data_IF_889163808706
#
_entry.id   IF_889163808706
#
_cell.length_a   1.000
_cell.length_b   1.000
_cell.length_c   1.000
_cell.angle_alpha   90.00
_cell.angle_beta   90.00
_cell.angle_gamma   90.00
#
_symmetry.space_group_name_H-M   'P 1'
#
loop_
_entity.id
_entity.type
_entity.pdbx_description
1 polymer ?
#
# COMPACT_ATOMS: atom_id res chain seq x y z
N UNK A 1 18.05 17.58 10.35
CA UNK A 1 16.32 17.77 10.79
C UNK A 1 15.59 17.77 9.62
N UNK A 2 14.88 16.50 9.13
CA UNK A 2 14.39 16.51 7.92
C UNK A 2 13.51 17.78 7.73
N UNK A 3 13.04 18.50 6.98
CA UNK A 3 11.91 19.53 7.10
C UNK A 3 10.71 18.13 6.31
N UNK A 4 10.06 17.38 7.57
CA UNK A 4 8.82 17.08 7.14
C UNK A 4 7.70 18.00 6.03
N UNK A 5 7.28 17.85 4.66
CA UNK A 5 7.16 18.13 4.11
C UNK A 5 5.34 18.73 4.77
N UNK A 6 5.03 20.38 5.31
CA UNK A 6 4.34 20.71 6.07
C UNK A 6 3.17 20.93 5.36
N UNK A 7 2.39 19.67 3.87
CA UNK A 7 1.52 20.50 3.39
C UNK A 7 1.64 18.99 2.12
N UNK A 8 0.89 18.74 2.08
CA UNK A 8 0.54 18.08 0.54
C UNK A 8 0.70 18.80 -0.67
N UNK A 9 1.06 18.74 -1.03
CA UNK A 9 1.36 19.95 -2.65
C UNK A 9 0.62 19.14 -3.99
N UNK A 10 -0.36 20.23 -4.22
CA UNK A 10 -0.54 19.88 -5.75
C UNK A 10 -0.21 18.70 -6.40
N UNK A 11 0.91 18.37 -6.86
CA UNK A 11 1.84 17.69 -7.55
C UNK A 11 1.35 16.37 -6.08
N UNK A 12 1.52 16.40 -5.04
CA UNK A 12 1.60 14.94 -4.52
C UNK A 12 -0.11 14.67 -4.34
N UNK A 13 -1.38 15.23 -4.66
CA UNK A 13 -2.22 15.12 -4.42
C UNK A 13 -2.69 14.22 -5.91
N UNK A 14 -2.17 14.74 -6.89
CA UNK A 14 -2.42 14.48 -8.01
C UNK A 14 -1.25 12.84 -8.43
N UNK A 15 -0.61 12.69 -7.63
CA UNK A 15 0.67 11.33 -7.53
C UNK A 15 -0.56 10.49 -6.50
N UNK A 16 -0.90 10.96 -5.13
CA UNK A 16 -2.14 9.29 -4.76
C UNK A 16 -3.06 9.19 -5.26
N UNK A 17 -3.67 9.79 -6.25
CA UNK A 17 -4.46 9.76 -6.73
C UNK A 17 -4.26 9.09 -7.95
N UNK A 18 -3.32 8.86 -8.63
CA UNK A 18 -2.96 7.88 -9.71
C UNK A 18 -2.58 6.47 -8.71
N UNK A 19 -1.27 6.84 -7.97
CA UNK A 19 -1.04 5.14 -7.03
C UNK A 19 -2.73 4.82 -6.31
N UNK A 20 -4.13 5.35 -6.38
CA UNK A 20 -5.02 5.05 -5.58
C UNK A 20 -5.95 4.48 -6.96
N UNK A 21 -5.80 5.28 -7.98
CA UNK A 21 -6.66 4.87 -9.29
C UNK A 21 -6.21 3.30 -9.48
N UNK A 22 -4.63 3.29 -9.54
CA UNK A 22 -3.91 1.94 -10.07
C UNK A 22 -4.02 0.94 -9.19
N UNK A 23 -4.02 1.00 -7.80
CA UNK A 23 -4.81 0.12 -6.77
C UNK A 23 -5.62 -0.22 -6.77
N UNK A 24 -6.80 0.45 -6.99
CA UNK A 24 -8.29 -0.17 -7.21
C UNK A 24 -8.87 -0.62 -8.56
N UNK A 25 -8.13 -0.11 -9.43
CA UNK A 25 -7.91 -0.87 -10.52
C UNK A 25 -7.27 -2.82 -10.83
N UNK A 26 -6.41 -2.43 -10.02
CA UNK A 26 -5.80 -4.02 -9.94
C UNK A 26 -5.78 -5.10 -8.81
N UNK A 27 -6.44 -4.18 -8.03
CA UNK A 27 -7.43 -5.52 -7.08
C UNK A 27 -8.85 -5.04 -7.09
N UNK A 28 -9.67 -4.66 -8.42
CA UNK A 28 -10.54 -4.70 -8.80
C UNK A 28 -11.73 -3.91 -7.10
N UNK A 29 -10.78 -2.84 -6.55
CA UNK A 29 -11.42 -2.11 -5.30
C UNK A 29 -12.48 -1.71 -5.59
N UNK A 30 -13.90 -1.03 -5.24
CA UNK A 30 -15.17 -0.09 -5.62
C UNK A 30 -14.59 1.11 -4.51
N UNK A 31 -14.26 1.93 -5.44
CA UNK A 31 -14.10 3.52 -4.96
C UNK A 31 -14.48 3.57 -3.64
N UNK A 32 -15.99 3.33 -3.81
CA UNK A 32 -16.91 3.69 -2.34
C UNK A 32 -16.83 2.77 -1.34
N UNK A 33 -15.77 1.93 -1.56
CA UNK A 33 -15.71 0.62 -0.59
C UNK A 33 -14.70 1.16 0.50
N UNK A 34 -15.15 0.70 2.19
CA UNK A 34 -14.26 0.65 3.31
C UNK A 34 -12.97 0.45 3.09
N UNK A 35 -12.28 -0.11 1.85
CA UNK A 35 -11.14 -0.83 1.55
C UNK A 35 -10.76 0.05 0.43
N UNK A 36 -10.97 0.86 -0.11
CA UNK A 36 -10.80 2.38 -0.65
C UNK A 36 -10.50 3.51 0.03
N UNK A 37 -11.42 3.73 1.37
CA UNK A 37 -10.80 4.42 2.30
C UNK A 37 -9.38 4.01 3.32
N UNK A 38 -9.55 2.37 3.64
CA UNK A 38 -8.29 2.65 3.92
C UNK A 38 -7.10 2.46 3.22
N UNK A 39 -7.38 2.29 1.46
CA UNK A 39 -6.04 2.70 1.05
C UNK A 39 -5.56 4.07 0.90
N UNK A 40 -6.90 4.71 0.97
CA UNK A 40 -6.30 5.96 0.79
C UNK A 40 -5.54 6.34 1.84
N UNK A 41 -5.78 6.24 3.31
CA UNK A 41 -5.15 6.60 3.95
C UNK A 41 -3.90 5.73 4.40
N UNK A 42 -3.59 5.01 3.80
CA UNK A 42 -2.18 4.22 4.11
C UNK A 42 -1.64 4.90 2.84
N UNK A 43 -1.82 5.03 1.96
CA UNK A 43 -1.33 6.18 0.74
C UNK A 43 -0.45 7.99 1.21
N UNK A 44 -1.91 8.50 2.48
CA UNK A 44 -1.10 9.33 2.84
C UNK A 44 0.28 9.31 4.00
N UNK A 45 0.12 8.28 4.51
CA UNK A 45 0.69 8.23 5.45
C UNK A 45 1.76 7.67 5.43
N UNK A 46 2.29 6.82 3.95
CA UNK A 46 3.30 6.64 3.69
C UNK A 46 3.88 7.39 2.54
N UNK A 47 3.18 9.01 2.00
CA UNK A 47 3.72 10.20 1.48
C UNK A 47 4.17 10.48 3.11
N UNK A 48 3.39 10.88 3.85
CA UNK A 48 3.97 11.61 4.48
C UNK A 48 5.80 11.25 5.79
N UNK A 49 5.76 9.68 5.45
CA UNK A 49 6.88 8.94 5.91
C UNK A 49 8.07 8.73 4.80
N UNK A 50 7.80 8.99 3.80
CA UNK A 50 8.81 8.87 2.77
C UNK A 50 8.57 10.10 1.65
N UNK A 51 8.57 11.39 2.05
CA UNK A 51 8.55 12.61 0.95
C UNK A 51 8.98 12.49 0.05
N UNK A 52 9.65 11.84 -0.29
CA UNK A 52 10.68 11.88 -1.63
C UNK A 52 10.34 10.60 -2.29
N UNK A 53 9.39 10.09 -2.36
CA UNK A 53 9.14 8.51 -2.77
C UNK A 53 8.56 8.72 -3.87
N UNK A 54 9.12 8.39 -5.25
CA UNK A 54 8.16 7.91 -6.22
C UNK A 54 6.94 7.76 -6.48
N UNK A 55 6.19 7.19 -7.83
CA UNK A 55 4.69 6.79 -8.26
C UNK A 55 5.18 5.18 -7.68
N UNK A 56 6.29 4.35 -8.43
CA UNK A 56 6.60 3.36 -8.43
C UNK A 56 6.90 2.98 -7.25
N UNK A 57 7.77 3.83 -6.17
CA UNK A 57 7.79 2.88 -4.82
C UNK A 57 6.83 3.17 -3.64
N UNK A 58 6.17 4.42 -3.82
CA UNK A 58 5.01 4.29 -3.31
C UNK A 58 3.84 3.20 -3.79
N UNK A 59 3.54 2.93 -4.63
CA UNK A 59 2.99 2.06 -5.23
C UNK A 59 3.51 0.53 -4.95
N UNK A 60 4.87 0.08 -4.59
CA UNK A 60 5.28 -0.93 -4.18
C UNK A 60 5.07 -1.29 -2.69
N UNK A 61 5.40 0.07 -1.73
CA UNK A 61 5.08 -0.09 -0.42
C UNK A 61 3.96 0.00 -0.24
N UNK A 62 3.03 0.34 -0.51
CA UNK A 62 1.11 -0.29 -0.19
C UNK A 62 1.08 -1.33 -0.49
N UNK A 63 1.59 -1.97 -2.13
CA UNK A 63 1.19 -3.35 -1.99
C UNK A 63 1.57 -4.40 -1.03
N UNK A 64 2.81 -3.60 -0.36
CA UNK A 64 3.80 -4.47 0.44
C UNK A 64 3.37 -4.88 1.54
N UNK A 65 2.89 -3.72 2.00
CA UNK A 65 1.83 -3.34 3.50
C UNK A 65 0.64 -4.12 3.32
N UNK A 66 -0.06 -3.98 2.08
CA UNK A 66 -1.18 -5.06 1.95
C UNK A 66 -1.00 -6.44 1.88
N UNK A 67 -0.27 -6.88 1.37
CA UNK A 67 0.66 -8.32 0.71
C UNK A 67 0.65 -8.78 2.98
N UNK A 68 1.49 -7.50 3.44
CA UNK A 68 1.64 -7.95 4.91
C UNK A 68 0.19 -7.84 5.41
N UNK A 69 -0.46 -7.45 5.44
CA UNK A 69 -2.00 -7.06 6.29
C UNK A 69 -2.84 -8.75 5.53
N UNK A 70 -2.79 -9.02 4.91
CA UNK A 70 -3.20 -10.20 3.83
C UNK A 70 -2.62 -11.59 4.39
N UNK A 71 -1.42 -11.25 4.29
CA UNK A 71 -0.99 -12.59 5.46
C UNK A 71 -0.80 -12.67 6.70
N UNK A 72 -0.82 -11.23 7.29
CA UNK A 72 -1.23 -11.59 9.03
C UNK A 72 -2.43 -11.81 8.98
N UNK A 73 -3.49 -12.09 7.98
CA UNK A 73 -4.60 -12.82 8.47
C UNK A 73 -4.49 -14.20 8.08
N UNK A 74 -3.76 -14.92 7.96
CA UNK A 74 -3.65 -16.57 8.48
C UNK A 74 -1.81 -16.81 8.78
N UNK A 75 -2.06 -16.99 10.13
CA UNK A 75 -0.77 -17.55 10.45
C UNK A 75 -0.85 -19.63 10.69
N UNK A 76 -1.51 -19.80 9.53
CA UNK A 76 -1.59 -21.41 9.65
C UNK A 76 -0.73 -21.75 8.43
N UNK A 77 -0.25 -20.88 7.66
CA UNK A 77 0.02 -21.80 6.33
C UNK A 77 2.06 -21.89 6.24
N UNK A 78 2.47 -21.48 7.48
CA UNK A 78 3.71 -22.02 7.25
C UNK A 78 4.45 -22.64 7.70
N UNK A 79 3.83 -24.00 7.62
CA UNK A 79 4.39 -25.48 8.03
C UNK A 79 3.61 -26.64 7.33
N UNK A 80 4.28 -26.38 5.75
CA UNK A 80 3.56 -27.65 5.18
C UNK A 80 4.32 -28.40 3.44
N UNK A 81 6.06 -27.94 4.17
CA UNK A 81 6.51 -28.15 3.38
C UNK A 81 8.08 -29.38 3.57
N UNK A 82 7.54 -30.40 3.79
CA UNK A 82 8.73 -31.69 3.61
C UNK A 82 8.10 -33.16 4.02
N UNK A 83 7.28 -33.43 3.09
CA UNK A 83 7.14 -34.98 3.00
C UNK A 83 7.52 -35.62 1.56
N UNK A 84 8.86 -36.01 2.00
CA UNK A 84 9.33 -36.32 0.43
C UNK A 84 10.06 -37.93 0.77
N UNK A 85 9.58 -38.96 1.10
CA UNK A 85 9.66 -40.57 1.61
C UNK A 85 11.32 -40.75 0.42
N UNK A 86 12.22 -41.25 0.99
CA UNK A 86 12.27 -43.24 1.00
C UNK A 86 13.18 -43.48 1.93
#
# INVERSE_FOLDING_TARGET
MPFKRAGLYPADLDLCQRVFDQICSDEHIARSSLEADHLALDIMVALEEEADADEAELLELIRSKRRATRHLGNPAERHGGRLRRR
#
